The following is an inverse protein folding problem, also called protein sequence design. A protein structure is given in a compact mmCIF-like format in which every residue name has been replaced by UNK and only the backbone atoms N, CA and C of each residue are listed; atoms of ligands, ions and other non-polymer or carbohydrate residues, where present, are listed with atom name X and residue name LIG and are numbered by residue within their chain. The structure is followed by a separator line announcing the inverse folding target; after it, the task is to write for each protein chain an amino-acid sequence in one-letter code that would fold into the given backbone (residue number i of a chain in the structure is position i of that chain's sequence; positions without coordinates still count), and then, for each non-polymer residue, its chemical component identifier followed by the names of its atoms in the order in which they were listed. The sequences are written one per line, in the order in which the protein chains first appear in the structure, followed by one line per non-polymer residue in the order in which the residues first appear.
data_IF_452635491196
#
_entry.id   IF_452635491196
#
_cell.length_a   1.000
_cell.length_b   1.000
_cell.length_c   1.000
_cell.angle_alpha   90.00
_cell.angle_beta   90.00
_cell.angle_gamma   90.00
#
_symmetry.space_group_name_H-M   'P 1'
#
loop_
_entity.id
_entity.type
_entity.pdbx_description
1 polymer ?
#
# COMPACT_ATOMS: atom_id res chain seq x y z
N UNK A 1 -23.14 53.64 41.39
CA UNK A 1 -22.13 53.60 39.85
C UNK A 1 -21.76 52.61 40.36
N UNK A 2 -21.90 51.66 40.41
CA UNK A 2 -20.66 50.39 40.87
C UNK A 2 -20.94 48.41 40.58
N UNK A 3 -22.31 48.99 40.08
CA UNK A 3 -22.93 47.39 39.96
C UNK A 3 -23.25 47.00 38.61
N UNK A 4 -22.89 47.80 37.17
CA UNK A 4 -22.82 47.73 36.33
C UNK A 4 -21.48 47.57 35.68
N UNK A 5 -20.54 47.75 36.18
CA UNK A 5 -18.94 47.79 36.16
C UNK A 5 -18.65 46.90 36.37
N UNK A 6 -19.51 45.57 37.39
CA UNK A 6 -18.92 44.38 37.88
C UNK A 6 -19.40 43.27 37.15
N UNK A 7 -20.98 43.46 36.33
CA UNK A 7 -21.39 42.83 35.55
C UNK A 7 -20.40 42.44 33.82
N UNK A 8 -19.87 43.50 33.92
CA UNK A 8 -19.16 43.53 32.29
C UNK A 8 -17.62 42.95 32.83
N UNK A 9 -17.07 43.04 33.95
CA UNK A 9 -15.76 42.12 34.27
C UNK A 9 -16.37 40.36 34.20
N UNK A 10 -17.30 39.94 34.75
CA UNK A 10 -17.66 38.77 34.64
C UNK A 10 -17.62 38.16 33.36
N UNK A 11 -19.06 38.99 32.58
CA UNK A 11 -19.11 38.01 31.11
C UNK A 11 -18.01 38.01 30.32
N UNK A 12 -16.78 38.84 30.47
CA UNK A 12 -15.36 39.00 29.39
C UNK A 12 -14.67 37.54 29.91
N UNK A 13 -14.38 37.37 31.51
CA UNK A 13 -13.57 36.61 31.77
C UNK A 13 -14.42 34.61 30.90
N UNK A 14 -15.70 35.08 31.06
CA UNK A 14 -16.68 33.54 31.27
C UNK A 14 -15.86 33.37 29.28
N UNK A 15 -16.04 34.57 28.55
CA UNK A 15 -15.29 34.80 26.88
C UNK A 15 -14.36 34.29 26.84
N UNK A 16 -13.14 34.28 27.81
CA UNK A 16 -11.88 34.20 27.65
C UNK A 16 -11.80 32.77 28.00
N UNK A 17 -13.00 32.08 28.97
CA UNK A 17 -12.36 30.49 29.34
C UNK A 17 -12.81 29.01 28.42
N UNK A 18 -13.52 29.76 27.54
CA UNK A 18 -14.41 28.90 26.60
C UNK A 18 -13.26 28.66 25.08
N UNK A 19 -12.34 29.75 25.04
CA UNK A 19 -11.59 29.65 23.77
C UNK A 19 -9.72 29.30 24.48
N UNK A 20 -9.76 28.31 25.57
CA UNK A 20 -8.75 28.26 26.31
C UNK A 20 -9.32 26.59 26.33
N UNK A 21 -10.07 25.75 26.10
CA UNK A 21 -10.53 24.29 25.48
C UNK A 21 -10.30 23.63 24.51
N UNK A 22 -9.45 24.76 23.65
CA UNK A 22 -9.46 23.74 22.06
C UNK A 22 -8.19 23.75 21.98
N UNK A 23 -6.88 23.57 22.86
CA UNK A 23 -5.60 23.42 22.98
C UNK A 23 -4.82 22.46 22.86
N UNK A 24 -5.70 21.61 23.41
CA UNK A 24 -5.07 19.84 23.64
C UNK A 24 -5.52 18.68 23.03
N UNK A 25 -5.68 18.96 21.49
CA UNK A 25 -6.56 17.84 20.63
C UNK A 25 -5.50 17.75 19.29
N UNK A 26 -4.31 17.72 19.20
CA UNK A 26 -3.52 17.39 18.17
C UNK A 26 -2.14 17.47 18.22
N UNK A 27 -1.63 16.70 19.47
CA UNK A 27 -0.80 16.18 19.40
C UNK A 27 -1.28 14.46 18.76
N UNK A 28 -0.31 14.38 17.69
CA UNK A 28 -0.60 13.21 17.03
C UNK A 28 0.07 12.15 17.67
N UNK A 29 -0.91 10.97 18.26
CA UNK A 29 -0.59 9.68 18.85
C UNK A 29 0.83 9.14 18.24
N UNK A 30 1.85 9.13 18.82
CA UNK A 30 3.24 8.93 18.01
C UNK A 30 2.89 7.77 17.50
N UNK A 31 3.19 7.45 16.11
CA UNK A 31 2.83 6.77 15.02
C UNK A 31 4.03 5.62 15.63
N UNK A 32 3.58 4.47 15.97
CA UNK A 32 4.09 3.25 15.96
C UNK A 32 5.56 3.82 15.28
N UNK A 33 7.11 3.78 15.57
CA UNK A 33 7.96 3.66 15.26
C UNK A 33 8.04 1.80 14.77
N UNK A 34 7.82 1.51 13.89
CA UNK A 34 7.54 0.12 13.89
C UNK A 34 7.62 -0.23 12.32
N UNK A 35 8.07 0.51 11.44
CA UNK A 35 8.29 0.72 10.38
C UNK A 35 9.56 -0.50 10.21
N UNK A 36 10.10 -0.89 10.91
CA UNK A 36 11.11 -2.29 11.05
C UNK A 36 10.85 -3.40 10.78
N UNK A 37 9.46 -3.50 11.44
CA UNK A 37 9.12 -4.82 11.82
C UNK A 37 8.19 -5.40 11.19
N UNK A 38 7.48 -4.86 10.60
CA UNK A 38 6.39 -5.04 9.56
C UNK A 38 7.06 -5.93 8.35
N UNK A 39 6.24 -7.20 8.34
CA UNK A 39 7.39 -8.28 7.51
C UNK A 39 5.62 -8.75 6.98
N UNK A 40 5.53 -8.82 5.29
CA UNK A 40 4.92 -9.20 4.80
C UNK A 40 5.76 -10.57 3.45
N UNK A 41 4.43 -11.42 3.05
CA UNK A 41 5.13 -12.69 2.36
C UNK A 41 4.10 -12.30 0.74
N UNK A 42 4.60 -11.61 0.13
CA UNK A 42 3.47 -11.56 -1.48
C UNK A 42 4.05 -12.57 -2.23
N UNK A 43 2.75 -13.62 -2.12
CA UNK A 43 2.92 -14.85 -3.17
C UNK A 43 1.85 -14.62 -3.95
N UNK A 44 1.92 -15.57 -5.34
CA UNK A 44 0.97 -15.50 -6.38
C UNK A 44 1.42 -16.56 -7.90
N UNK A 45 0.95 -16.79 -8.96
CA UNK A 45 1.56 -17.92 -9.46
C UNK A 45 1.66 -16.63 -10.64
N UNK A 46 2.24 -17.44 -12.07
CA UNK A 46 2.06 -16.65 -13.31
C UNK A 46 1.71 -17.85 -14.43
N UNK A 47 0.88 -17.74 -15.09
CA UNK A 47 0.18 -18.21 -16.66
C UNK A 47 -0.14 -17.73 -17.30
N UNK A 48 -0.19 -18.63 -18.56
CA UNK A 48 -0.04 -18.29 -19.91
C UNK A 48 -1.88 -18.10 -19.56
N UNK A 49 -2.45 -17.26 -20.21
CA UNK A 49 -3.72 -17.19 -20.77
C UNK A 49 -4.09 -17.41 -22.56
N UNK A 50 -3.99 -18.68 -22.66
CA UNK A 50 -4.12 -19.09 -24.00
C UNK A 50 -5.52 -18.56 -25.03
N UNK A 51 -6.08 -18.13 -24.10
CA UNK A 51 -7.41 -17.41 -24.63
C UNK A 51 -7.28 -16.09 -25.11
N UNK A 52 -6.51 -15.40 -24.43
CA UNK A 52 -6.64 -13.83 -24.32
C UNK A 52 -7.47 -13.01 -23.73
N UNK A 53 -8.39 -13.91 -22.78
CA UNK A 53 -9.47 -13.39 -22.08
C UNK A 53 -8.75 -12.58 -20.67
N UNK A 54 -8.10 -12.60 -20.23
CA UNK A 54 -7.44 -11.62 -19.25
C UNK A 54 -7.93 -12.32 -17.85
N UNK A 55 -8.28 -12.99 -18.06
CA UNK A 55 -8.57 -14.15 -16.71
C UNK A 55 -8.01 -15.50 -16.45
N UNK A 56 -7.67 -15.78 -15.67
CA UNK A 56 -7.19 -17.68 -15.32
C UNK A 56 -8.44 -18.33 -15.72
N UNK A 57 -8.26 -19.77 -16.48
CA UNK A 57 -9.14 -20.89 -16.93
C UNK A 57 -9.07 -21.96 -16.41
N UNK A 58 -9.43 -23.32 -16.87
CA UNK A 58 -9.18 -24.52 -16.95
C UNK A 58 -8.38 -24.80 -17.54
N UNK A 59 -7.80 -24.70 -19.22
CA UNK A 59 -6.93 -24.45 -19.93
C UNK A 59 -5.90 -23.31 -19.92
N UNK A 60 -5.50 -22.80 -18.90
CA UNK A 60 -4.53 -21.54 -18.84
C UNK A 60 -3.21 -22.64 -18.32
N UNK A 61 -2.02 -22.48 -18.53
CA UNK A 61 -1.06 -23.16 -18.09
C UNK A 61 -0.12 -22.46 -17.03
N UNK A 62 0.57 -23.22 -16.60
CA UNK A 62 1.39 -22.29 -15.79
C UNK A 62 2.64 -22.19 -16.37
N UNK A 63 3.46 -20.90 -15.80
CA UNK A 63 4.74 -20.08 -16.60
C UNK A 63 6.02 -20.84 -15.69
N UNK A 64 6.56 -22.00 -15.84
CA UNK A 64 7.68 -21.99 -14.54
C UNK A 64 9.02 -21.00 -15.49
N UNK A 65 9.57 -20.24 -14.34
CA UNK A 65 10.71 -19.41 -14.92
C UNK A 65 10.33 -18.19 -15.03
N UNK A 66 9.05 -17.87 -15.31
CA UNK A 66 8.49 -16.86 -15.51
C UNK A 66 9.90 -15.32 -14.18
N UNK A 67 9.89 -14.34 -14.71
CA UNK A 67 10.03 -13.49 -14.28
C UNK A 67 9.27 -12.45 -13.64
N UNK A 68 9.45 -12.00 -12.28
CA UNK A 68 8.41 -11.02 -11.41
C UNK A 68 9.42 -10.04 -10.60
N UNK A 69 8.52 -8.91 -11.02
CA UNK A 69 9.12 -7.98 -9.54
C UNK A 69 8.21 -6.83 -9.00
N UNK A 70 8.43 -6.76 -7.70
CA UNK A 70 7.41 -6.12 -7.11
C UNK A 70 8.35 -4.53 -7.24
N UNK A 71 7.18 -3.78 -7.55
CA UNK A 71 7.32 -1.75 -6.89
C UNK A 71 6.54 -1.50 -6.71
N UNK A 72 7.17 -0.61 -5.49
CA UNK A 72 6.28 0.39 -4.83
C UNK A 72 6.38 1.78 -4.90
N UNK A 73 5.67 2.66 -5.26
CA UNK A 73 5.76 4.10 -5.82
C UNK A 73 4.90 5.10 -4.90
N UNK A 74 5.26 5.94 -3.84
CA UNK A 74 4.62 6.80 -3.32
C UNK A 74 3.15 7.12 -4.02
N UNK A 75 1.82 7.51 -3.88
CA UNK A 75 0.68 7.95 -4.23
C UNK A 75 0.90 9.15 -4.75
N UNK A 76 1.83 9.85 -3.64
CA UNK A 76 1.63 11.32 -4.34
C UNK A 76 2.13 12.03 -5.14
N UNK A 77 3.82 11.67 -5.09
CA UNK A 77 4.81 12.14 -5.66
C UNK A 77 5.51 11.24 -6.81
N UNK A 78 5.15 9.72 -6.83
CA UNK A 78 4.98 8.58 -7.90
C UNK A 78 6.57 8.20 -7.50
N UNK A 79 7.14 8.54 -6.44
CA UNK A 79 8.83 7.90 -6.29
C UNK A 79 8.94 7.02 -6.04
N UNK A 80 9.60 5.77 -6.36
CA UNK A 80 9.83 4.62 -5.83
C UNK A 80 10.30 5.00 -4.46
N UNK A 81 9.25 3.73 -3.86
CA UNK A 81 9.46 3.60 -2.11
C UNK A 81 10.37 2.57 -1.79
N UNK A 82 9.85 1.18 -2.70
CA UNK A 82 10.80 -0.15 -2.75
C UNK A 82 10.77 -0.50 -4.02
N UNK A 83 11.18 -1.45 -4.00
CA UNK A 83 11.99 -2.40 -5.14
C UNK A 83 12.42 -3.77 -4.48
N UNK A 84 11.74 -4.94 -5.08
CA UNK A 84 12.00 -6.19 -4.70
C UNK A 84 13.17 -6.23 -5.94
N UNK A 85 14.15 -7.64 -5.39
CA UNK A 85 14.84 -8.57 -6.64
C UNK A 85 13.94 -8.84 -7.71
N UNK A 86 14.46 -9.05 -8.98
CA UNK A 86 13.75 -10.34 -9.35
C UNK A 86 13.73 -11.57 -9.36
N UNK A 87 12.40 -12.30 -9.36
CA UNK A 87 12.20 -13.39 -8.42
C UNK A 87 11.58 -14.47 -9.80
N UNK A 88 12.41 -15.54 -9.65
CA UNK A 88 12.27 -16.48 -10.63
C UNK A 88 11.10 -17.40 -10.39
N UNK A 89 9.98 -17.40 -10.91
CA UNK A 89 8.66 -18.49 -10.74
C UNK A 89 8.86 -20.24 -10.96
N UNK A 90 8.83 -20.63 -9.67
CA UNK A 90 8.73 -22.48 -9.69
C UNK A 90 7.82 -23.04 -10.59
N UNK A 91 7.97 -24.07 -10.24
CA UNK A 91 7.75 -25.44 -11.22
C UNK A 91 6.00 -25.05 -11.35
N UNK A 92 5.40 -24.60 -11.18
CA UNK A 92 3.71 -24.15 -11.15
C UNK A 92 3.72 -23.13 -11.27
N UNK A 93 4.75 -22.16 -11.86
CA UNK A 93 4.37 -20.65 -11.42
C UNK A 93 4.34 -19.51 -10.90
N UNK A 94 4.66 -20.20 -9.83
CA UNK A 94 4.46 -19.54 -8.66
C UNK A 94 5.62 -18.59 -8.10
N UNK A 95 5.69 -18.05 -7.02
CA UNK A 95 6.65 -17.03 -6.73
C UNK A 95 6.24 -16.90 -5.04
N UNK A 96 7.25 -16.32 -4.70
CA UNK A 96 6.84 -15.30 -3.35
C UNK A 96 8.03 -14.14 -3.04
N UNK A 97 7.52 -13.61 -2.51
CA UNK A 97 8.51 -12.45 -2.29
C UNK A 97 8.29 -11.77 -0.92
N UNK A 98 9.60 -11.67 -0.17
CA UNK A 98 9.61 -11.27 1.20
C UNK A 98 9.35 -9.71 1.38
N UNK A 99 8.59 -9.13 2.15
CA UNK A 99 8.63 -7.71 2.20
C UNK A 99 9.11 -7.29 3.60
N UNK A 100 9.75 -6.30 3.71
CA UNK A 100 9.87 -5.57 5.16
C UNK A 100 9.57 -4.08 4.96
N UNK A 101 8.95 -3.29 5.81
CA UNK A 101 8.35 -1.94 5.90
C UNK A 101 7.30 -2.26 5.51
N UNK A 102 6.48 -0.92 5.76
CA UNK A 102 5.21 -0.36 5.92
C UNK A 102 5.19 0.14 4.65
N UNK A 103 3.98 0.64 3.75
CA UNK A 103 4.00 0.74 2.40
C UNK A 103 3.01 1.36 2.35
N UNK A 104 1.89 2.11 3.45
CA UNK A 104 0.62 2.54 3.96
C UNK A 104 0.69 3.72 2.44
N UNK A 105 1.53 4.20 2.30
CA UNK A 105 1.50 5.31 1.29
C UNK A 105 1.99 5.25 0.03
N UNK A 106 2.00 4.07 -0.39
CA UNK A 106 2.73 3.19 -1.53
C UNK A 106 1.39 2.99 -2.34
N UNK A 107 1.35 2.75 -3.83
CA UNK A 107 0.93 1.76 -4.38
C UNK A 107 1.80 0.74 -5.13
N UNK A 108 1.40 -0.44 -4.78
CA UNK A 108 2.93 -1.27 -4.63
C UNK A 108 2.23 -2.65 -6.05
N UNK A 109 3.12 -2.83 -7.01
CA UNK A 109 2.46 -3.38 -7.65
C UNK A 109 3.48 -4.67 -8.02
N UNK A 110 2.90 -5.69 -7.85
CA UNK A 110 3.91 -7.13 -8.86
C UNK A 110 3.85 -6.89 -10.39
N UNK A 111 4.72 -7.30 -11.11
CA UNK A 111 4.87 -6.97 -12.57
C UNK A 111 5.56 -7.95 -13.18
N UNK A 112 5.16 -8.33 -14.61
CA UNK A 112 5.75 -9.48 -15.42
C UNK A 112 7.28 -8.50 -15.81
N UNK A 113 7.97 -8.94 -15.68
CA UNK A 113 9.65 -9.05 -16.08
C UNK A 113 9.69 -9.37 -17.53
N UNK A 114 9.22 -10.99 -17.47
CA UNK A 114 10.06 -12.13 -18.46
C UNK A 114 9.26 -13.25 -19.05
N UNK A 115 8.74 -13.55 -19.50
CA UNK A 115 8.45 -15.08 -19.58
C UNK A 115 9.75 -16.10 -20.38
N UNK A 116 9.78 -17.06 -20.51
CA UNK A 116 10.90 -17.94 -20.91
C UNK A 116 10.30 -18.83 -22.33
N UNK A 117 9.06 -18.73 -21.94
CA UNK A 117 8.01 -19.42 -23.31
C UNK A 117 7.84 -17.82 -24.27
N UNK A 118 8.60 -18.49 -25.83
CA UNK A 118 8.46 -17.41 -26.78
C UNK A 118 7.28 -17.65 -27.17
N UNK A 119 5.99 -18.65 -27.30
CA UNK A 119 4.91 -18.59 -27.60
C UNK A 119 4.05 -17.89 -26.74
N UNK A 120 4.17 -17.75 -25.52
CA UNK A 120 4.21 -16.38 -24.50
C UNK A 120 4.25 -15.82 -23.19
N UNK A 121 5.14 -14.66 -24.37
CA UNK A 121 5.79 -13.64 -23.80
C UNK A 121 5.41 -11.96 -24.03
N UNK A 122 4.42 -12.27 -24.21
CA UNK A 122 3.28 -10.82 -24.58
C UNK A 122 2.07 -10.77 -23.02
N UNK A 123 2.69 -9.58 -22.09
CA UNK A 123 1.47 -9.49 -21.81
C UNK A 123 0.79 -8.22 -21.95
N UNK A 124 -0.58 -8.79 -21.37
CA UNK A 124 -1.65 -7.32 -22.26
C UNK A 124 -1.58 -6.32 -21.14
N UNK A 125 -1.79 -5.04 -21.74
CA UNK A 125 -1.50 -3.85 -21.21
C UNK A 125 -1.95 -3.38 -20.28
N UNK A 126 -3.04 -3.92 -19.83
CA UNK A 126 -4.17 -3.85 -18.94
C UNK A 126 -3.42 -4.82 -17.49
N UNK A 127 -2.87 -5.27 -17.88
CA UNK A 127 -2.75 -6.36 -16.47
C UNK A 127 -1.43 -7.10 -16.81
N UNK A 128 -0.33 -5.93 -16.80
CA UNK A 128 0.82 -6.39 -16.52
C UNK A 128 1.04 -6.17 -14.59
N UNK A 129 0.21 -5.71 -14.22
CA UNK A 129 0.33 -5.07 -12.44
C UNK A 129 -0.43 -5.91 -11.94
N UNK A 130 0.07 -6.78 -10.62
CA UNK A 130 -1.23 -7.15 -10.09
C UNK A 130 -1.01 -6.22 -8.29
N UNK A 131 -1.55 -5.33 -8.31
CA UNK A 131 -1.55 -4.85 -7.12
C UNK A 131 -1.94 -5.60 -5.45
N UNK A 132 -1.03 -4.88 -5.22
CA UNK A 132 -0.78 -5.79 -3.53
C UNK A 132 -0.80 -4.60 -2.50
N UNK A 133 -1.46 -4.89 -0.83
CA UNK A 133 -1.47 -3.79 0.07
C UNK A 133 -0.26 -4.26 0.60
N UNK A 134 0.64 -3.34 1.62
CA UNK A 134 1.90 -4.00 2.34
C UNK A 134 1.62 -2.80 3.65
N UNK A 135 0.32 -2.57 3.79
CA UNK A 135 0.70 -2.05 5.31
C UNK A 135 -0.85 -2.97 6.34
N UNK A 136 -0.51 -2.84 7.34
CA UNK A 136 -1.24 -3.63 8.26
C UNK A 136 -2.76 -1.97 8.29
N UNK A 137 -2.51 -1.13 8.24
CA UNK A 137 -3.78 -0.14 8.45
C UNK A 137 -4.42 -0.17 6.96
N UNK A 138 -4.80 -1.42 6.57
CA UNK A 138 -5.85 -1.58 5.69
C UNK A 138 -7.31 -1.88 5.76
N UNK A 139 -7.74 -2.03 7.14
CA UNK A 139 -9.08 -1.90 7.58
C UNK A 139 -9.51 -3.60 7.24
N UNK A 140 -8.28 -4.58 7.29
CA UNK A 140 -8.69 -5.98 7.05
C UNK A 140 -8.24 -6.18 8.31
N UNK A 141 -8.97 -6.61 9.66
CA UNK A 141 -8.77 -7.42 10.50
C UNK A 141 -8.49 -9.06 10.61
#
# INVERSE_FOLDING_TARGET
MAKASVISLLSLFICIFSSLSFAYASAPAPAPSSNQQMRFEVLGHVYCDTCRVEFETSISEPIPGATVKLECRNRTDEKITYQSPEITAGDKGNYKIQVRGDYEESDCDVMLVKSPRADCNDPTEEWRKARVVLTTLDGVS
#
